data_IF_497160689487
#
_entry.id   IF_497160689487
#
_cell.length_a   1.000
_cell.length_b   1.000
_cell.length_c   1.000
_cell.angle_alpha   90.00
_cell.angle_beta   90.00
_cell.angle_gamma   90.00
#
_symmetry.space_group_name_H-M   'P 1'
#
loop_
_entity.id
_entity.type
_entity.pdbx_description
1 polymer ?
#
# COMPACT_ATOMS: atom_id res chain seq x y z
N UNK A 1 13.73 -17.83 3.71
CA UNK A 1 12.52 -17.64 3.28
C UNK A 1 11.57 -17.00 3.21
N UNK A 2 11.95 -16.03 4.44
CA UNK A 2 11.14 -14.49 5.16
C UNK A 2 11.85 -13.44 3.78
N UNK A 3 13.23 -13.20 4.02
CA UNK A 3 13.91 -12.10 3.00
C UNK A 3 13.23 -12.05 1.69
N UNK A 4 12.73 -13.76 1.08
CA UNK A 4 12.11 -13.74 -0.21
C UNK A 4 11.06 -13.59 -0.73
N UNK A 5 10.15 -13.58 0.48
CA UNK A 5 8.49 -13.00 0.63
C UNK A 5 8.64 -11.43 0.78
N UNK A 6 9.70 -10.96 1.37
CA UNK A 6 9.22 -9.14 1.69
C UNK A 6 10.27 -9.01 0.24
N UNK A 7 10.95 -9.34 -0.92
CA UNK A 7 11.55 -9.02 -1.79
C UNK A 7 10.53 -8.80 -2.62
N UNK A 8 9.90 -10.27 -2.98
CA UNK A 8 8.55 -10.15 -3.80
C UNK A 8 7.52 -8.95 -3.38
N UNK A 9 7.49 -8.89 -2.42
CA UNK A 9 6.11 -7.75 -1.76
C UNK A 9 7.11 -6.17 -2.45
N UNK A 10 8.06 -6.45 -2.09
CA UNK A 10 8.68 -4.92 -2.40
C UNK A 10 9.06 -4.88 -3.65
N UNK A 11 9.33 -5.65 -4.46
CA UNK A 11 9.61 -5.42 -5.88
C UNK A 11 8.43 -5.63 -6.64
N UNK A 12 7.78 -6.24 -6.31
CA UNK A 12 6.22 -6.11 -6.89
C UNK A 12 5.37 -4.50 -6.90
N UNK A 13 6.08 -4.24 -5.65
CA UNK A 13 5.35 -2.97 -5.21
C UNK A 13 6.67 -1.63 -6.34
N UNK A 14 7.48 -1.91 -6.31
CA UNK A 14 8.59 -0.83 -7.05
C UNK A 14 8.59 -1.05 -8.67
N UNK A 15 8.14 -2.54 -9.09
CA UNK A 15 7.94 -2.64 -10.79
C UNK A 15 6.31 -1.49 -11.01
N UNK A 16 5.59 -1.75 -10.00
CA UNK A 16 4.18 -0.73 -9.77
C UNK A 16 4.70 0.19 -10.26
N UNK A 17 5.49 1.12 -9.26
CA UNK A 17 5.75 2.80 -9.69
C UNK A 17 6.51 2.88 -10.83
N UNK A 18 7.52 2.28 -11.22
CA UNK A 18 8.38 2.38 -12.39
C UNK A 18 7.59 2.44 -13.77
N UNK A 19 6.79 1.41 -14.16
CA UNK A 19 5.99 1.09 -14.97
C UNK A 19 5.03 2.47 -15.85
N UNK A 20 4.08 2.81 -14.56
CA UNK A 20 3.12 3.69 -13.87
C UNK A 20 3.29 5.02 -14.52
N UNK A 21 4.51 5.63 -14.06
CA UNK A 21 4.94 7.33 -14.78
C UNK A 21 5.25 7.29 -15.85
N UNK A 22 5.89 6.87 -16.40
CA UNK A 22 6.06 6.99 -17.79
C UNK A 22 4.81 6.96 -19.03
N UNK A 23 3.80 6.52 -18.25
CA UNK A 23 2.51 5.76 -19.37
C UNK A 23 1.60 6.93 -19.06
N UNK A 24 1.64 7.84 -17.77
CA UNK A 24 0.08 8.31 -17.35
C UNK A 24 0.30 9.26 -17.80
N UNK A 25 1.54 9.98 -18.07
CA UNK A 25 1.80 11.60 -18.03
C UNK A 25 1.20 12.24 -19.59
N UNK A 26 0.76 10.82 -20.68
CA UNK A 26 0.64 10.52 -21.93
C UNK A 26 -0.81 10.84 -22.52
N UNK A 27 -1.98 11.10 -21.04
CA UNK A 27 -3.53 11.40 -21.71
C UNK A 27 -4.49 11.40 -20.86
N UNK A 28 -4.98 12.18 -20.49
CA UNK A 28 -5.70 12.77 -18.99
C UNK A 28 -7.15 12.77 -20.08
N UNK A 29 -7.99 11.53 -20.25
CA UNK A 29 -9.35 11.13 -20.49
C UNK A 29 -10.09 11.72 -19.40
N UNK A 30 -11.62 12.68 -19.55
CA UNK A 30 -11.98 13.09 -18.37
C UNK A 30 -13.09 12.06 -17.80
N UNK A 31 -12.19 11.69 -16.56
CA UNK A 31 -12.50 10.89 -15.63
C UNK A 31 -13.61 11.43 -14.56
N UNK A 32 -14.60 10.51 -13.99
CA UNK A 32 -15.43 11.02 -12.73
C UNK A 32 -14.62 11.51 -11.37
N UNK A 33 -15.62 12.25 -10.99
CA UNK A 33 -14.71 12.77 -9.46
C UNK A 33 -15.21 11.50 -8.59
N UNK A 34 -15.35 10.75 -8.45
CA UNK A 34 -15.55 9.50 -7.51
C UNK A 34 -14.36 8.45 -8.23
N UNK A 35 -13.85 8.29 -9.82
CA UNK A 35 -12.93 7.56 -10.26
C UNK A 35 -11.59 8.54 -9.37
N UNK A 36 -11.01 9.62 -9.72
CA UNK A 36 -10.44 10.26 -9.23
C UNK A 36 -9.76 10.23 -7.81
N UNK A 37 -10.99 10.33 -7.11
CA UNK A 37 -10.79 9.87 -5.11
C UNK A 37 -10.58 8.62 -5.12
N UNK A 38 -11.01 7.49 -5.59
CA UNK A 38 -10.69 6.14 -5.99
C UNK A 38 -9.02 5.77 -5.99
N UNK A 39 -8.89 7.28 -7.21
CA UNK A 39 -7.15 6.70 -7.56
C UNK A 39 -6.38 7.65 -6.60
N UNK A 40 -6.59 8.16 -5.81
CA UNK A 40 -6.26 9.09 -5.13
C UNK A 40 -5.74 8.38 -3.54
N UNK A 41 -6.92 7.95 -3.33
CA UNK A 41 -6.98 6.89 -2.23
C UNK A 41 -5.94 5.54 -2.28
N UNK A 42 -6.04 5.10 -3.39
CA UNK A 42 -5.22 3.74 -3.76
C UNK A 42 -3.30 4.17 -4.33
N UNK A 43 -3.44 5.32 -4.41
CA UNK A 43 -1.96 5.93 -4.73
C UNK A 43 -1.50 6.34 -2.86
N UNK A 44 -2.15 6.83 -2.81
CA UNK A 44 -1.87 7.39 -1.39
C UNK A 44 -1.54 6.01 0.03
N UNK A 45 -2.67 4.66 -0.12
CA UNK A 45 -1.78 3.80 0.25
C UNK A 45 -1.10 2.93 -0.45
N UNK A 46 -0.69 2.98 -1.77
CA UNK A 46 1.24 2.17 -1.57
C UNK A 46 1.45 3.16 -1.24
N UNK A 47 1.94 4.38 -1.02
CA UNK A 47 3.34 5.76 -0.39
C UNK A 47 3.53 4.91 0.79
N UNK A 48 1.65 4.87 1.65
CA UNK A 48 2.27 4.57 3.07
C UNK A 48 2.28 3.56 3.24
N UNK A 49 1.67 2.29 2.52
CA UNK A 49 2.55 1.17 2.41
C UNK A 49 4.22 1.06 2.61
N UNK A 50 4.33 1.55 1.31
CA UNK A 50 6.04 1.46 1.00
C UNK A 50 6.66 2.32 2.80
N UNK A 51 5.96 3.42 3.09
CA UNK A 51 6.64 3.87 4.20
C UNK A 51 6.72 2.86 5.10
N UNK A 52 5.55 2.48 5.58
CA UNK A 52 5.45 1.33 6.27
C UNK A 52 6.64 0.62 6.04
N UNK A 53 7.18 -0.60 5.19
CA UNK A 53 7.68 -1.19 4.37
C UNK A 53 8.97 -0.94 5.50
N UNK A 54 9.10 0.65 4.29
CA UNK A 54 10.81 1.12 4.84
C UNK A 54 10.96 1.28 6.41
N UNK A 55 10.29 1.99 6.87
CA UNK A 55 10.31 2.30 8.48
C UNK A 55 10.33 1.22 9.42
N UNK A 56 9.38 -0.29 8.74
CA UNK A 56 10.05 -1.88 9.65
C UNK A 56 11.41 -1.97 9.00
N UNK A 57 11.96 -2.09 7.97
CA UNK A 57 13.31 -2.31 7.71
C UNK A 57 14.34 -1.66 8.45
N UNK A 58 14.46 -0.20 8.67
CA UNK A 58 15.18 0.79 9.61
C UNK A 58 15.26 -0.15 11.20
N UNK A 59 13.75 -0.23 11.57
CA UNK A 59 13.57 -0.68 12.74
C UNK A 59 14.54 -2.13 13.02
N UNK A 60 13.80 -3.25 12.17
CA UNK A 60 14.81 -4.12 11.90
C UNK A 60 16.49 -4.32 11.99
N UNK A 61 16.71 -3.76 11.12
CA UNK A 61 18.10 -3.97 10.62
C UNK A 61 19.03 -2.25 11.65
N UNK A 62 18.33 -1.52 12.08
CA UNK A 62 18.77 -0.60 13.12
C UNK A 62 19.31 -1.81 14.70
N UNK A 63 19.57 -0.41 15.83
CA UNK A 63 19.53 -1.15 17.10
C UNK A 63 18.45 -1.98 17.55
N UNK A 64 18.41 -3.23 17.88
CA UNK A 64 17.28 -3.52 18.46
C UNK A 64 17.05 -4.14 20.60
N UNK A 65 18.11 -3.69 20.81
CA UNK A 65 18.61 -3.45 22.10
C UNK A 65 17.33 -3.16 22.33
N UNK A 66 16.65 -1.74 22.43
CA UNK A 66 15.26 -1.30 23.22
C UNK A 66 14.50 -1.86 22.89
N UNK A 67 13.85 -3.11 22.07
CA UNK A 67 12.98 -4.45 22.33
C UNK A 67 13.43 -4.91 23.57
N UNK A 68 13.67 -5.31 23.90
CA UNK A 68 14.51 -6.13 24.99
C UNK A 68 13.96 -5.78 26.19
N UNK A 69 13.65 -4.49 26.09
CA UNK A 69 13.30 -3.95 27.51
C UNK A 69 11.76 -3.32 27.24
N UNK A 70 11.41 -2.93 26.59
CA UNK A 70 10.21 -2.26 25.99
C UNK A 70 9.78 -2.23 24.59
N UNK A 71 8.44 -2.20 24.12
CA UNK A 71 7.98 -2.08 22.64
C UNK A 71 8.82 -0.18 22.34
N UNK A 72 9.81 0.18 21.47
CA UNK A 72 9.34 1.59 21.39
C UNK A 72 8.28 2.04 20.89
N UNK A 73 8.32 3.86 21.36
CA UNK A 73 6.93 4.80 20.72
C UNK A 73 6.76 4.20 19.43
N UNK A 74 8.39 4.56 18.84
CA UNK A 74 8.54 5.00 17.03
C UNK A 74 7.81 3.53 16.68
N UNK A 75 7.87 2.33 16.86
CA UNK A 75 7.39 1.29 16.67
C UNK A 75 5.93 1.29 16.65
N UNK A 76 5.74 1.86 17.83
CA UNK A 76 4.15 1.75 18.03
C UNK A 76 3.56 2.94 17.37
N UNK A 77 3.82 3.36 16.98
CA UNK A 77 3.76 4.25 15.92
C UNK A 77 3.66 4.17 14.65
N UNK A 78 4.28 3.05 14.09
CA UNK A 78 4.94 2.75 12.74
C UNK A 78 3.59 1.75 12.07
N UNK A 79 3.45 0.96 13.44
CA UNK A 79 2.05 -0.41 13.15
C UNK A 79 0.54 0.56 13.19
N UNK A 80 0.67 1.94 13.17
CA UNK A 80 -0.90 2.51 13.18
C UNK A 80 -0.44 2.57 11.62
N UNK A 81 0.70 2.86 10.73
CA UNK A 81 0.67 3.15 9.15
C UNK A 81 0.17 1.71 8.19
N UNK A 82 0.21 0.61 8.64
CA UNK A 82 -1.27 -0.88 7.78
C UNK A 82 -2.34 -0.67 7.84
N UNK A 83 -2.86 0.18 9.56
CA UNK A 83 -4.29 0.18 9.27
C UNK A 83 -5.22 1.18 8.70
N UNK A 84 -3.62 2.22 8.97
CA UNK A 84 -4.50 3.10 7.62
C UNK A 84 -4.40 2.97 6.73
N UNK A 85 -3.73 2.36 5.99
CA UNK A 85 -3.30 1.77 4.71
C UNK A 85 -4.77 0.67 4.20
N UNK A 86 -4.99 0.22 5.16
CA UNK A 86 -6.22 -1.03 5.15
C UNK A 86 -7.56 -0.01 4.81
N UNK A 87 -7.39 1.15 5.56
CA UNK A 87 -8.58 1.92 5.49
C UNK A 87 -8.83 2.80 4.17
N UNK A 88 -7.62 3.34 3.63
CA UNK A 88 -7.40 3.55 2.39
C UNK A 88 -7.86 2.73 1.28
N UNK A 89 -7.34 1.90 1.68
CA UNK A 89 -7.61 0.54 -0.11
C UNK A 89 -9.07 0.28 0.43
N UNK A 90 -9.74 -0.23 1.44
CA UNK A 90 -11.16 -0.24 1.47
C UNK A 90 -11.71 0.86 1.19
N UNK A 91 -11.44 2.10 1.52
CA UNK A 91 -12.07 3.63 0.80
C UNK A 91 -12.09 3.23 -0.77
N UNK A 92 -10.78 2.85 -1.43
CA UNK A 92 -10.18 3.03 -3.07
C UNK A 92 -11.25 2.15 -3.78
N UNK A 93 -11.79 0.66 -2.78
CA UNK A 93 -12.15 -0.29 -3.30
C UNK A 93 -13.31 0.08 -3.83
N UNK A 94 -14.46 0.62 -2.59
CA UNK A 94 -16.01 1.13 -2.46
C UNK A 94 -16.13 2.07 -3.77
N UNK A 95 -14.85 3.18 -3.74
CA UNK A 95 -14.91 4.16 -5.00
C UNK A 95 -14.94 3.80 -6.39
N UNK A 96 -13.78 2.43 -6.29
CA UNK A 96 -13.35 1.88 -7.45
C UNK A 96 -14.81 1.31 -8.35
N UNK A 97 -15.35 0.51 -7.24
CA UNK A 97 -16.70 -0.23 -7.58
C UNK A 97 -17.73 0.75 -8.48
N UNK A 98 -18.14 1.50 -7.50
CA UNK A 98 -19.03 2.67 -7.48
C UNK A 98 -18.42 3.10 -8.94
N UNK A 99 -17.23 3.46 -9.41
CA UNK A 99 -17.18 4.33 -10.59
C UNK A 99 -16.75 3.11 -11.70
N UNK A 100 -16.85 2.20 -11.61
CA UNK A 100 -16.30 1.46 -12.55
C UNK A 100 -17.12 1.39 -13.70
N UNK A 101 -18.35 1.15 -13.86
CA UNK A 101 -19.19 1.47 -15.29
C UNK A 101 -19.37 3.02 -15.39
N UNK A 102 -19.14 3.71 -16.83
CA UNK A 102 -18.93 4.61 -17.02
C UNK A 102 -18.13 5.76 -16.39
N UNK A 103 -16.75 5.96 -15.86
CA UNK A 103 -15.74 6.53 -15.46
C UNK A 103 -15.49 7.10 -16.94
N UNK A 104 -15.37 6.55 -18.04
CA UNK A 104 -13.91 7.10 -18.84
C UNK A 104 -12.90 6.63 -18.82
N UNK A 105 -12.71 5.68 -17.96
CA UNK A 105 -10.88 5.44 -17.38
C UNK A 105 -10.74 4.17 -18.03
N UNK A 106 -9.75 4.83 -18.65
CA UNK A 106 -8.64 4.13 -19.88
C UNK A 106 -8.03 3.01 -19.20
N UNK A 107 -7.78 1.47 -19.98
CA UNK A 107 -7.55 0.38 -19.52
C UNK A 107 -5.94 0.40 -18.69
N UNK A 108 -5.00 1.51 -18.77
CA UNK A 108 -3.79 1.46 -17.71
C UNK A 108 -4.43 2.15 -16.55
N UNK A 109 -5.83 3.00 -16.03
CA UNK A 109 -6.38 3.48 -15.71
C UNK A 109 -7.03 1.79 -14.18
N UNK A 110 -7.45 0.73 -14.71
CA UNK A 110 -8.05 -0.32 -14.49
C UNK A 110 -6.85 -1.02 -13.84
N UNK A 111 -5.58 -1.10 -14.68
CA UNK A 111 -4.94 -2.26 -14.09
C UNK A 111 -4.13 -1.03 -13.10
N UNK A 112 -4.00 -0.39 -13.12
CA UNK A 112 -3.61 0.28 -11.57
C UNK A 112 -4.21 -0.06 -10.25
N UNK A 113 -5.19 0.08 -10.41
CA UNK A 113 -6.35 -0.08 -9.66
C UNK A 113 -6.45 -1.61 -8.96
N UNK A 114 -6.52 -2.42 -10.20
CA UNK A 114 -6.07 -3.76 -10.03
C UNK A 114 -4.63 -4.61 -8.73
N UNK A 115 -3.33 -3.80 -9.69
CA UNK A 115 -2.37 -3.92 -9.69
C UNK A 115 -2.07 -3.08 -7.78
N UNK A 116 -2.61 -2.12 -7.71
CA UNK A 116 -2.78 -1.62 -6.18
C UNK A 116 -3.30 -2.53 -4.60
N UNK A 117 -4.86 -3.17 -5.61
CA UNK A 117 -5.37 -4.14 -4.27
C UNK A 117 -4.44 -5.16 -4.02
N UNK A 118 -3.88 -5.83 -5.28
CA UNK A 118 -3.02 -6.92 -4.57
C UNK A 118 -1.99 -6.52 -3.95
N UNK A 119 -1.11 -5.35 -4.67
CA UNK A 119 -0.13 -5.15 -3.42
C UNK A 119 -0.78 -4.61 -1.66
N UNK A 120 -1.80 -3.87 -1.50
CA UNK A 120 -2.57 -4.35 -0.44
C UNK A 120 -3.05 -5.38 0.00
N UNK A 121 -3.17 -6.28 -0.63
CA UNK A 121 -3.93 -7.67 -0.01
C UNK A 121 -2.46 -8.54 0.54
N UNK A 122 -1.29 -8.52 -0.13
CA UNK A 122 -0.04 -8.90 -0.12
C UNK A 122 0.42 -8.16 1.34
N UNK A 123 0.51 -6.57 1.31
CA UNK A 123 0.57 -6.30 2.49
C UNK A 123 -0.12 -6.73 4.04
N UNK A 124 -1.60 -6.88 3.72
CA UNK A 124 -2.18 -7.33 4.77
C UNK A 124 -1.66 -8.59 5.32
N UNK A 125 -1.80 -9.52 4.12
CA UNK A 125 -1.05 -10.92 4.63
C UNK A 125 -0.02 -11.03 5.04
N UNK A 126 0.62 -10.27 4.96
CA UNK A 126 2.46 -10.08 5.41
C UNK A 126 1.82 -9.14 7.17
N UNK A 127 0.80 -8.55 7.56
CA UNK A 127 1.33 -7.57 8.52
C UNK A 127 0.21 -8.74 9.58
N UNK A 128 -0.58 -9.79 8.86
CA UNK A 128 -1.30 -10.56 9.80
C UNK A 128 -0.41 -11.77 9.89
N UNK A 129 0.23 -12.41 8.67
CA UNK A 129 1.07 -13.28 9.51
C UNK A 129 2.26 -12.87 10.57
N UNK A 130 2.45 -11.79 10.82
CA UNK A 130 3.66 -11.07 11.67
C UNK A 130 2.92 -10.64 12.95
N UNK A 131 1.46 -10.74 12.81
CA UNK A 131 0.50 -10.18 14.07
C UNK A 131 1.22 -8.63 14.29
N UNK A 132 1.49 -7.76 13.41
CA UNK A 132 1.95 -6.72 13.35
C UNK A 132 -0.06 -5.24 12.97
N UNK A 133 -0.59 -6.22 12.85
CA UNK A 133 -1.94 -5.77 12.65
C UNK A 133 -2.81 -6.14 13.97
N UNK A 134 -2.98 -4.79 14.64
CA UNK A 134 -4.14 -4.75 15.95
C UNK A 134 -2.87 -4.45 17.12
N UNK A 135 -1.41 -3.99 16.90
CA UNK A 135 -1.19 -4.01 18.74
C UNK A 135 -1.09 -5.07 19.76
N UNK A 136 -0.58 -6.30 18.89
CA UNK A 136 -0.84 -7.60 19.89
C UNK A 136 1.05 -7.74 19.70
N UNK A 137 1.44 -7.10 21.56
CA UNK A 137 2.52 -7.31 21.98
C UNK A 137 2.71 -8.17 23.24
#
# INVERSE_FOLDING_TARGET
MLLAFTLIAVSALVVLLTGLGRRLLGRAASTTARWRLARSLAAGAVVLGLAFLIGLAVVLLGDTSGFLYQVPTGFRGLLVLPVVVLLMAVGALVFTVRGWRGSGAGLAARIHQVVAFIGVAALTWFGWQWNLIGWHF
#
